data_IF_586580109912
#
_entry.id   IF_586580109912
#
_cell.length_a   1.000
_cell.length_b   1.000
_cell.length_c   1.000
_cell.angle_alpha   90.00
_cell.angle_beta   90.00
_cell.angle_gamma   90.00
#
_symmetry.space_group_name_H-M   'P 1'
#
loop_
_entity.id
_entity.type
_entity.pdbx_description
1 polymer ?
#
# COMPACT_ATOMS: atom_id res chain seq x y z
N UNK A 1 1.89 -5.77 20.05
CA UNK A 1 3.04 -5.92 19.34
C UNK A 1 3.25 -6.70 18.42
N UNK A 2 3.41 -6.13 16.37
CA UNK A 2 3.66 -7.28 15.75
C UNK A 2 5.52 -7.50 16.32
N UNK A 3 5.62 -9.30 16.33
CA UNK A 3 7.00 -9.24 16.04
C UNK A 3 7.81 -8.87 14.71
N UNK A 4 8.96 -8.25 14.55
CA UNK A 4 9.79 -8.21 13.26
C UNK A 4 9.09 -9.55 12.33
N UNK A 5 9.07 -10.53 13.04
CA UNK A 5 8.96 -12.07 12.12
C UNK A 5 7.79 -11.63 11.81
N UNK A 6 6.18 -11.51 12.56
CA UNK A 6 5.27 -11.03 11.66
C UNK A 6 5.28 -10.08 10.78
N UNK A 7 5.78 -9.04 10.97
CA UNK A 7 6.57 -7.79 9.87
C UNK A 7 6.71 -8.92 8.74
N UNK A 8 7.97 -9.22 8.83
CA UNK A 8 8.55 -9.98 7.68
C UNK A 8 7.35 -11.14 6.62
N UNK A 9 6.90 -12.12 7.32
CA UNK A 9 5.63 -12.67 7.33
C UNK A 9 4.49 -11.84 6.45
N UNK A 10 4.10 -10.64 6.97
CA UNK A 10 3.22 -9.54 6.07
C UNK A 10 3.95 -9.53 4.72
N UNK A 11 4.89 -9.16 4.90
CA UNK A 11 5.64 -8.18 3.75
C UNK A 11 5.55 -9.73 2.63
N UNK A 12 6.21 -10.35 3.18
CA UNK A 12 6.61 -12.06 2.07
C UNK A 12 5.30 -12.46 1.52
N UNK A 13 3.79 -12.41 2.21
CA UNK A 13 2.43 -13.05 2.46
C UNK A 13 1.59 -11.62 1.40
N UNK A 14 2.59 -10.41 1.28
CA UNK A 14 1.70 -9.56 0.23
C UNK A 14 1.92 -9.56 -1.39
N UNK A 15 0.70 -10.06 -1.76
CA UNK A 15 0.62 -10.00 -3.15
C UNK A 15 -0.20 -8.94 -4.25
N UNK A 16 0.19 -8.34 -4.92
CA UNK A 16 -0.27 -7.56 -6.17
C UNK A 16 -1.14 -8.59 -7.40
N UNK A 17 -2.73 -8.58 -6.99
CA UNK A 17 -3.24 -9.61 -8.16
C UNK A 17 -3.14 -8.27 -9.43
N UNK A 18 -4.18 -7.14 -9.25
CA UNK A 18 -4.16 -6.42 -10.15
C UNK A 18 -2.99 -4.85 -9.63
N UNK A 19 -2.28 -4.51 -10.46
CA UNK A 19 -1.80 -3.29 -9.85
C UNK A 19 -2.36 -2.03 -10.84
N UNK A 20 -2.28 -0.50 -10.05
CA UNK A 20 -3.27 0.66 -11.59
C UNK A 20 -2.38 0.45 -12.26
N UNK A 21 -3.69 0.60 -13.27
CA UNK A 21 -3.55 0.83 -14.92
C UNK A 21 -2.41 2.59 -15.46
N UNK A 22 -2.90 3.36 -14.37
CA UNK A 22 -2.22 4.68 -14.29
C UNK A 22 -1.10 4.95 -13.56
N UNK A 23 0.13 5.45 -13.51
CA UNK A 23 1.57 5.92 -12.89
C UNK A 23 0.33 6.94 -11.43
N UNK A 24 1.23 7.09 -10.71
CA UNK A 24 0.81 8.25 -9.56
C UNK A 24 1.53 9.25 -10.56
N UNK A 25 0.53 10.70 -10.10
CA UNK A 25 1.63 11.91 -9.89
C UNK A 25 2.28 12.37 -10.01
N UNK A 26 3.23 12.74 -10.98
CA UNK A 26 4.52 12.93 -10.10
C UNK A 26 4.71 14.43 -9.12
N UNK A 27 3.74 15.43 -9.11
CA UNK A 27 3.11 16.51 -8.46
C UNK A 27 1.82 16.20 -8.25
N UNK A 28 1.33 16.50 -6.61
CA UNK A 28 -0.33 16.56 -6.66
C UNK A 28 -0.31 15.23 -5.65
N UNK A 29 -2.25 15.14 -5.33
CA UNK A 29 -2.55 14.10 -4.11
C UNK A 29 -3.03 12.62 -5.69
N UNK A 30 -2.74 11.69 -5.29
CA UNK A 30 -2.89 10.92 -5.87
C UNK A 30 -3.91 9.61 -4.69
N UNK A 31 -5.26 9.73 -5.73
CA UNK A 31 -6.03 8.29 -4.80
C UNK A 31 -6.44 7.19 -5.63
N UNK A 32 -5.88 5.95 -4.58
CA UNK A 32 -5.61 5.17 -4.98
C UNK A 32 -6.86 4.37 -4.41
N UNK A 33 -7.67 3.64 -5.20
CA UNK A 33 -8.50 2.91 -4.29
C UNK A 33 -8.42 1.22 -4.68
N UNK A 34 -8.33 0.98 -3.23
CA UNK A 34 -7.51 -0.67 -2.91
C UNK A 34 -8.92 -1.55 -2.67
N UNK A 35 -8.63 -2.33 -3.04
CA UNK A 35 -9.16 -4.09 -2.37
C UNK A 35 -8.22 -4.83 -1.78
N UNK A 36 -8.09 -5.07 -0.80
CA UNK A 36 -7.44 -6.14 0.30
C UNK A 36 -8.11 -7.04 0.62
N UNK A 37 -7.84 -8.82 0.05
CA UNK A 37 -8.23 -9.65 0.30
C UNK A 37 -7.21 -10.57 1.43
N UNK A 38 -8.26 -10.88 2.30
CA UNK A 38 -7.09 -11.55 3.42
C UNK A 38 -8.27 -13.07 3.51
N UNK A 39 -7.41 -14.41 3.87
CA UNK A 39 -8.36 -15.17 4.38
C UNK A 39 -7.73 -15.25 6.04
N UNK A 40 -8.64 -15.94 6.67
CA UNK A 40 -8.91 -16.39 7.84
C UNK A 40 -8.03 -17.11 8.32
N UNK A 41 -7.12 -17.26 9.27
CA UNK A 41 -6.47 -18.07 9.25
C UNK A 41 -6.95 -19.66 10.47
N UNK A 42 -8.10 -19.00 11.54
CA UNK A 42 -8.75 -19.69 12.08
C UNK A 42 -10.00 -20.24 11.27
N UNK A 43 -10.13 -19.91 10.15
CA UNK A 43 -11.69 -20.71 9.65
C UNK A 43 -11.69 -20.56 7.71
N UNK A 44 -11.90 -21.97 7.93
CA UNK A 44 -12.00 -22.23 6.17
C UNK A 44 -12.63 -21.95 5.48
N UNK A 45 -12.35 -21.26 4.62
CA UNK A 45 -12.83 -20.29 3.20
C UNK A 45 -13.71 -19.44 3.94
N UNK A 46 -13.33 -18.65 4.90
CA UNK A 46 -13.98 -17.16 5.71
C UNK A 46 -12.79 -16.21 4.71
N UNK A 47 -12.76 -15.48 4.03
CA UNK A 47 -12.30 -14.23 3.37
C UNK A 47 -12.83 -13.34 3.86
N UNK A 48 -12.18 -12.05 4.10
CA UNK A 48 -12.65 -10.78 4.69
C UNK A 48 -12.05 -10.09 3.20
N UNK A 49 -13.01 -9.30 2.92
CA UNK A 49 -12.22 -7.77 2.18
C UNK A 49 -12.35 -6.68 2.34
N UNK A 50 -11.20 -6.23 2.37
CA UNK A 50 -10.91 -4.47 3.14
C UNK A 50 -10.66 -3.79 1.42
N UNK A 51 -11.89 -2.87 1.20
CA UNK A 51 -11.58 -1.42 0.33
C UNK A 51 -12.08 -0.21 1.19
N UNK A 52 -11.08 0.34 0.59
CA UNK A 52 -10.60 1.79 0.88
C UNK A 52 -10.10 2.54 -0.16
N UNK A 53 -9.41 4.11 0.47
CA UNK A 53 -8.56 4.71 -0.31
C UNK A 53 -7.28 5.31 0.37
N UNK A 54 -6.71 5.01 -0.33
CA UNK A 54 -5.08 5.60 -0.16
C UNK A 54 -4.54 6.45 -0.84
N UNK A 55 -4.61 8.12 -0.03
CA UNK A 55 -4.18 9.49 -0.68
C UNK A 55 -2.59 9.17 -0.67
N UNK A 56 -2.36 9.12 -1.73
CA UNK A 56 -0.31 9.41 -1.84
C UNK A 56 -0.22 11.00 -2.44
N UNK A 57 0.13 11.99 -1.74
CA UNK A 57 0.52 13.19 -1.67
C UNK A 57 1.89 13.20 -1.61
N UNK A 58 3.02 14.22 -2.75
CA UNK A 58 4.02 14.67 -2.45
C UNK A 58 4.18 15.76 -1.94
N UNK A 59 4.97 16.42 -0.70
CA UNK A 59 4.76 17.55 -0.08
C UNK A 59 6.26 18.11 -0.56
N UNK A 60 5.79 19.90 -0.84
CA UNK A 60 6.93 20.32 -1.50
C UNK A 60 8.05 20.45 -0.73
N UNK A 61 8.14 20.58 0.79
CA UNK A 61 9.18 20.75 1.63
C UNK A 61 9.20 20.34 3.06
N UNK A 62 10.09 19.32 3.35
CA UNK A 62 10.09 18.88 4.48
C UNK A 62 11.30 17.83 4.97
N UNK A 63 11.72 18.30 6.51
CA UNK A 63 12.63 17.44 6.84
C UNK A 63 12.48 15.94 7.20
N UNK A 64 13.89 14.88 6.99
CA UNK A 64 13.56 13.57 7.44
C UNK A 64 13.57 13.51 8.79
N UNK A 65 13.47 14.33 10.00
CA UNK A 65 13.39 13.14 11.26
C UNK A 65 11.82 13.65 11.61
N UNK A 66 11.04 15.04 10.88
CA UNK A 66 9.47 14.56 11.36
C UNK A 66 8.68 13.68 10.66
N UNK A 67 9.14 12.92 9.73
CA UNK A 67 8.82 12.21 9.04
C UNK A 67 7.77 10.80 9.11
N UNK A 68 8.48 10.17 9.45
CA UNK A 68 7.50 8.46 10.08
C UNK A 68 6.34 9.00 10.70
N UNK A 69 6.35 9.90 11.14
CA UNK A 69 4.68 10.23 11.89
C UNK A 69 3.18 10.57 11.38
N UNK A 70 4.32 11.23 10.66
CA UNK A 70 3.28 12.10 9.52
C UNK A 70 2.77 11.43 8.64
N UNK A 71 3.49 10.00 8.03
CA UNK A 71 3.43 9.47 6.82
C UNK A 71 1.80 8.08 6.98
N UNK A 72 1.68 7.92 7.71
CA UNK A 72 0.73 6.92 8.49
C UNK A 72 -0.88 7.50 8.90
N UNK A 73 -1.06 8.96 8.58
CA UNK A 73 -2.41 8.93 9.19
C UNK A 73 -3.53 8.27 8.64
N UNK A 74 -4.30 8.06 10.02
CA UNK A 74 -5.16 6.82 9.88
C UNK A 74 -5.08 5.60 9.72
N UNK A 75 -3.71 4.93 9.76
CA UNK A 75 -3.02 3.64 10.01
C UNK A 75 -2.93 3.46 11.27
N UNK A 76 -3.26 2.33 11.78
CA UNK A 76 -3.01 1.88 13.16
C UNK A 76 -1.58 1.56 13.70
N UNK A 77 -1.52 1.26 15.43
CA UNK A 77 -0.80 1.47 15.93
C UNK A 77 0.75 -0.14 14.85
N UNK A 78 -0.04 -0.95 14.57
CA UNK A 78 0.93 -2.10 14.20
C UNK A 78 1.66 -1.11 12.50
N UNK A 79 0.93 -0.56 11.94
CA UNK A 79 1.75 0.94 11.05
C UNK A 79 2.90 1.29 10.92
N UNK A 80 2.79 2.31 12.84
CA UNK A 80 4.06 2.70 13.08
C UNK A 80 4.99 2.12 13.46
N UNK A 81 4.68 0.46 14.21
CA UNK A 81 6.38 -0.22 13.94
C UNK A 81 6.54 -1.13 13.04
N UNK A 82 5.96 -1.01 11.43
CA UNK A 82 6.55 -1.49 10.82
C UNK A 82 6.99 0.16 10.41
N UNK A 83 6.94 1.17 10.21
CA UNK A 83 7.52 2.44 9.55
C UNK A 83 9.02 2.39 10.61
N UNK A 84 9.37 1.93 12.08
CA UNK A 84 9.90 1.98 12.95
C UNK A 84 11.01 0.74 12.19
N UNK A 85 10.68 0.02 11.87
CA UNK A 85 11.19 -1.51 11.51
C UNK A 85 12.02 -0.78 9.77
N UNK A 86 11.25 -0.49 9.09
CA UNK A 86 11.61 -0.04 8.09
C UNK A 86 13.06 0.86 8.70
N UNK A 87 12.86 1.97 9.17
CA UNK A 87 13.99 2.96 9.79
C UNK A 87 15.33 2.66 10.12
N UNK A 88 15.20 1.22 10.75
CA UNK A 88 16.18 0.62 11.02
C UNK A 88 16.89 0.10 9.75
N UNK A 89 16.35 -0.86 8.89
CA UNK A 89 16.81 -1.46 7.61
C UNK A 89 16.93 -1.04 6.55
N UNK A 90 17.45 0.51 6.85
CA UNK A 90 18.41 1.88 5.83
C UNK A 90 18.11 1.77 4.45
N UNK A 91 18.09 0.42 3.80
CA UNK A 91 18.31 0.37 2.44
C UNK A 91 17.12 0.77 1.74
N UNK A 92 15.45 0.06 2.68
CA UNK A 92 14.43 0.84 1.94
C UNK A 92 13.60 1.89 1.89
N UNK A 93 14.53 2.56 3.04
CA UNK A 93 14.18 4.06 2.80
C UNK A 93 14.09 5.29 1.99
N UNK A 94 14.78 5.20 0.80
CA UNK A 94 14.73 5.88 -0.29
C UNK A 94 13.25 6.61 -0.68
N UNK A 95 12.36 5.81 -0.51
CA UNK A 95 10.89 6.30 -0.35
C UNK A 95 10.30 7.56 0.57
N UNK A 96 11.52 7.60 1.67
CA UNK A 96 11.27 8.42 2.65
C UNK A 96 11.73 9.98 1.85
N UNK A 97 12.91 9.91 1.37
CA UNK A 97 13.20 10.89 1.20
C UNK A 97 12.35 11.51 -0.42
N UNK A 98 11.72 11.11 -0.43
CA UNK A 98 10.60 11.18 -1.92
C UNK A 98 9.49 12.32 -1.38
N UNK A 99 8.92 12.04 0.10
CA UNK A 99 8.04 12.94 0.36
C UNK A 99 6.48 12.24 -0.22
N UNK A 100 6.32 11.04 0.52
CA UNK A 100 4.81 10.82 0.30
C UNK A 100 4.11 11.77 1.69
N UNK A 101 2.86 11.58 1.57
CA UNK A 101 1.75 11.15 3.00
C UNK A 101 0.90 10.35 2.45
N UNK A 102 0.67 9.19 3.04
CA UNK A 102 -0.62 8.38 3.27
C UNK A 102 -1.58 8.52 4.15
N UNK A 103 -2.89 9.10 3.48
CA UNK A 103 -3.74 9.13 4.33
C UNK A 103 -4.98 7.41 4.08
N UNK A 104 -5.15 6.85 5.00
CA UNK A 104 -6.20 5.97 4.66
C UNK A 104 -7.52 6.50 5.31
N UNK A 105 -8.48 6.36 3.92
CA UNK A 105 -9.68 7.04 4.54
C UNK A 105 -11.03 5.84 3.61
N UNK A 106 -12.36 6.29 4.17
CA UNK A 106 -13.68 5.37 3.43
C UNK A 106 -13.47 3.77 3.61
N UNK A 107 -12.73 3.36 4.88
CA UNK A 107 -12.40 1.90 4.65
C UNK A 107 -13.93 0.86 5.37
N UNK A 108 -14.35 0.03 4.50
CA UNK A 108 -15.51 -1.19 4.38
C UNK A 108 -14.85 -2.14 4.39
N UNK A 109 -15.41 -2.94 5.16
CA UNK A 109 -14.44 -4.10 5.20
C UNK A 109 -16.24 -5.32 5.33
N UNK A 110 -16.09 -6.34 4.56
CA UNK A 110 -16.96 -7.43 4.76
C UNK A 110 -16.42 -8.66 4.75
N UNK A 111 -17.41 -9.87 5.32
CA UNK A 111 -16.76 -11.25 5.25
C UNK A 111 -17.93 -11.81 4.28
N UNK A 112 -16.72 -12.83 3.40
CA UNK A 112 -17.29 -13.95 2.44
C UNK A 112 -16.97 -15.17 2.73
N UNK A 113 -17.97 -15.83 2.78
CA UNK A 113 -17.75 -17.39 2.60
C UNK A 113 -17.27 -18.36 1.56
N UNK A 114 -16.05 -17.90 1.06
CA UNK A 114 -15.56 -18.38 -0.38
C UNK A 114 -14.11 -18.08 0.00
N UNK A 115 -13.89 -19.59 -0.92
CA UNK A 115 -11.99 -19.35 -0.83
C UNK A 115 -11.05 -18.19 -1.28
N UNK A 116 -9.87 -17.93 -0.58
CA UNK A 116 -9.57 -16.75 -1.45
C UNK A 116 -9.20 -16.68 -2.85
N UNK A 117 -9.24 -18.14 -3.60
CA UNK A 117 -9.13 -17.43 -5.01
C UNK A 117 -10.29 -17.52 -5.56
N UNK A 118 -11.34 -17.42 -5.00
CA UNK A 118 -12.89 -17.70 -5.60
C UNK A 118 -13.37 -15.75 -5.38
N UNK A 119 -12.69 -15.72 -4.46
CA UNK A 119 -13.31 -14.19 -3.52
C UNK A 119 -12.09 -13.14 -4.54
N UNK A 120 -10.82 -13.51 -4.91
CA UNK A 120 -9.95 -12.66 -5.42
C UNK A 120 -10.63 -12.64 -7.28
N UNK A 121 -10.91 -13.59 -7.63
CA UNK A 121 -11.58 -13.16 -9.00
C UNK A 121 -12.97 -12.75 -9.28
N UNK A 122 -13.70 -13.05 -8.27
CA UNK A 122 -14.66 -11.93 -8.75
C UNK A 122 -14.98 -10.73 -8.10
N UNK A 123 -13.77 -10.02 -7.30
CA UNK A 123 -12.91 -8.83 -6.96
C UNK A 123 -12.59 -8.44 -7.68
N UNK A 124 -11.47 -9.21 -8.34
CA UNK A 124 -11.02 -8.41 -9.83
C UNK A 124 -11.96 -8.59 -10.98
N UNK A 125 -12.73 -9.25 -11.49
CA UNK A 125 -13.70 -9.39 -12.33
C UNK A 125 -14.57 -7.75 -11.80
N UNK A 126 -14.93 -7.70 -10.87
CA UNK A 126 -15.55 -6.24 -10.07
C UNK A 126 -15.01 -5.21 -10.41
N UNK A 127 -13.57 -5.13 -9.84
CA UNK A 127 -13.08 -3.97 -10.41
C UNK A 127 -12.33 -3.86 -11.46
N UNK A 128 -12.15 -4.59 -12.31
CA UNK A 128 -12.08 -4.13 -13.64
C UNK A 128 -12.99 -3.83 -14.87
N UNK A 129 -14.42 -3.85 -14.29
CA UNK A 129 -15.59 -3.87 -14.92
C UNK A 129 -15.80 -1.90 -14.55
N UNK A 130 -15.74 -1.79 -13.07
CA UNK A 130 -15.59 -0.65 -12.72
C UNK A 130 -14.35 0.76 -13.71
N UNK A 131 -13.54 0.02 -14.21
CA UNK A 131 -13.03 0.33 -15.16
C UNK A 131 -12.05 1.97 -14.85
N UNK A 132 -11.68 1.55 -13.67
CA UNK A 132 -11.15 2.94 -13.03
C UNK A 132 -9.37 2.50 -12.58
N UNK A 133 -8.80 3.91 -13.56
CA UNK A 133 -7.53 3.82 -13.87
C UNK A 133 -6.30 2.97 -12.66
N UNK A 134 -7.11 3.87 -11.55
CA UNK A 134 -6.03 3.95 -10.19
C UNK A 134 -6.89 2.88 -8.89
N UNK A 135 -7.15 2.01 -9.35
CA UNK A 135 -8.02 0.37 -8.50
C UNK A 135 -6.35 0.19 -8.72
N UNK A 136 -6.16 -0.83 -7.64
CA UNK A 136 -5.59 -2.22 -6.99
C UNK A 136 -6.37 -3.30 -6.23
N UNK A 137 -6.15 -4.43 -6.80
CA UNK A 137 -6.63 -5.85 -5.97
C UNK A 137 -5.05 -6.41 -5.39
N UNK A 138 -5.31 -6.12 -4.19
CA UNK A 138 -4.03 -6.93 -3.28
C UNK A 138 -4.51 -8.31 -2.37
N UNK A 139 -3.68 -9.13 -2.22
CA UNK A 139 -3.97 -10.30 -1.46
C UNK A 139 -2.63 -10.32 -0.34
N UNK A 140 -3.07 -10.72 1.06
CA UNK A 140 -2.30 -10.71 2.13
C UNK A 140 -2.76 -11.51 3.39
N UNK A 141 -1.78 -11.04 4.79
CA UNK A 141 -2.90 -11.73 5.70
C UNK A 141 -3.30 -10.24 6.14
N UNK A 142 -4.48 -11.52 7.18
CA UNK A 142 -4.89 -10.40 7.99
C UNK A 142 -4.81 -9.59 9.34
N UNK A 143 -3.95 -10.28 9.81
CA UNK A 143 -3.42 -9.44 11.13
C UNK A 143 -2.53 -8.40 11.01
N UNK A 144 -1.79 -8.78 9.54
CA UNK A 144 -0.97 -7.71 8.96
C UNK A 144 -1.26 -6.29 7.97
N UNK A 145 -2.96 -6.73 7.67
CA UNK A 145 -2.92 -5.89 6.35
C UNK A 145 -2.43 -4.48 6.50
N UNK A 146 -2.60 -3.22 7.57
CA UNK A 146 -1.69 -2.57 7.07
C UNK A 146 -0.29 -2.45 6.62
N UNK A 147 -0.04 -3.45 7.40
CA UNK A 147 2.18 -3.55 6.45
C UNK A 147 1.69 -4.29 5.28
N UNK A 148 0.53 -4.72 4.95
CA UNK A 148 0.67 -5.11 3.15
C UNK A 148 -0.03 -3.87 2.12
N UNK A 149 -0.41 -2.70 2.92
CA UNK A 149 -1.10 -1.89 2.09
C UNK A 149 0.50 -0.87 2.21
N UNK A 150 1.12 -1.06 3.23
CA UNK A 150 2.36 0.29 3.53
C UNK A 150 3.18 -0.50 2.16
N UNK A 151 3.46 -1.66 1.95
CA UNK A 151 4.44 -2.61 1.42
C UNK A 151 3.68 -2.13 -0.01
N UNK A 152 2.73 -2.24 -0.56
CA UNK A 152 2.04 -1.94 -1.54
C UNK A 152 2.66 -0.61 -2.09
N UNK A 153 2.38 0.51 -1.44
CA UNK A 153 2.91 1.78 -1.42
C UNK A 153 4.26 1.65 -1.94
N UNK A 154 5.07 1.01 -0.90
CA UNK A 154 6.70 1.33 -1.50
C UNK A 154 6.81 1.01 -2.77
N UNK A 155 6.12 -0.43 -3.09
CA UNK A 155 6.60 -1.03 -4.29
C UNK A 155 6.13 -0.02 -5.66
N UNK A 156 4.83 0.03 -5.49
CA UNK A 156 4.26 1.43 -6.81
C UNK A 156 5.35 2.56 -6.71
N UNK A 157 5.64 3.36 -5.19
CA UNK A 157 6.13 4.40 -5.65
C UNK A 157 7.64 3.89 -6.47
N UNK A 158 8.44 2.91 -5.89
CA UNK A 158 9.97 2.14 -6.59
C UNK A 158 9.80 2.14 -8.12
N UNK A 159 8.45 1.50 -8.26
CA UNK A 159 8.54 1.13 -9.85
C UNK A 159 7.89 2.21 -10.55
N UNK A 160 7.28 3.57 -9.93
CA UNK A 160 7.08 5.08 -10.80
C UNK A 160 8.58 5.50 -10.86
N UNK A 161 9.11 5.28 -9.73
CA UNK A 161 10.52 6.76 -9.28
C UNK A 161 11.54 6.55 -10.74
N UNK A 162 12.08 5.18 -10.96
CA UNK A 162 13.13 4.90 -11.56
C UNK A 162 13.09 4.96 -13.17
N UNK A 163 11.48 5.40 -13.72
CA UNK A 163 11.52 5.95 -15.33
C UNK A 163 11.44 7.94 -14.80
N UNK A 164 11.71 8.19 -13.81
CA UNK A 164 11.31 9.59 -13.20
C UNK A 164 12.64 10.00 -13.36
N UNK A 165 13.77 9.30 -13.09
CA UNK A 165 15.83 9.55 -13.21
C UNK A 165 15.93 10.13 -14.57
N UNK A 166 15.35 9.78 -15.79
CA UNK A 166 15.46 10.34 -16.94
C UNK A 166 14.97 11.85 -17.20
N UNK A 167 13.56 11.96 -16.42
CA UNK A 167 12.71 13.32 -16.51
C UNK A 167 13.38 14.38 -15.50
N UNK A 168 14.01 14.08 -14.76
CA UNK A 168 14.39 15.13 -13.77
C UNK A 168 15.78 15.46 -14.45
N UNK A 169 16.65 14.51 -14.58
CA UNK A 169 17.98 14.96 -15.30
C UNK A 169 17.51 15.79 -17.07
N UNK A 170 16.49 15.47 -17.38
CA UNK A 170 15.85 16.31 -18.48
C UNK A 170 15.75 17.84 -18.19
N UNK A 171 15.34 18.19 -16.67
CA UNK A 171 14.48 19.20 -16.70
C UNK A 171 15.49 19.93 -15.56
N UNK A 172 16.83 19.35 -15.49
CA UNK A 172 17.69 20.22 -14.43
C UNK A 172 18.05 20.56 -13.11
N UNK A 173 17.22 19.13 -12.65
CA UNK A 173 17.01 19.12 -10.83
C UNK A 173 17.84 18.46 -10.17
N UNK A 174 18.60 18.50 -10.81
CA UNK A 174 19.68 17.13 -10.35
C UNK A 174 21.14 18.29 -10.37
#
# INVERSE_FOLDING_TARGET
>A
MLTPDDINYAIENTHVILPPRQRLATFGTSLINYYLITEDMDAINLTRVREGQIHAERPEIMSPEHFSRLMLEGFGERAQEFADFLSTNSQKLAFLKYGFRFRKADIRSYEAHLSLAEITDKVKVDVTAKSDPLSAVLTGIDDGWEVCLIKFMVDLIQSSSGQNFDDFRKRGLL
#
